data_IF_879778935353
#
_entry.id   IF_879778935353
#
_cell.length_a   1.000
_cell.length_b   1.000
_cell.length_c   1.000
_cell.angle_alpha   90.00
_cell.angle_beta   90.00
_cell.angle_gamma   90.00
#
_symmetry.space_group_name_H-M   'P 1'
#
loop_
_entity.id
_entity.type
_entity.pdbx_description
1 polymer ?
#
# COMPACT_ATOMS: atom_id res chain seq x y z
N UNK A 1 -9.09 9.20 -59.90
CA UNK A 1 -8.96 10.36 -59.39
C UNK A 1 -7.63 10.51 -59.20
N UNK A 2 -6.75 10.92 -60.21
CA UNK A 2 -5.40 12.01 -59.82
C UNK A 2 -5.20 12.25 -58.73
N UNK A 3 -4.84 11.43 -57.20
CA UNK A 3 -4.05 12.69 -56.03
C UNK A 3 -2.85 13.80 -57.02
N UNK A 4 -3.10 14.30 -56.25
CA UNK A 4 -2.06 15.75 -57.08
C UNK A 4 -0.58 15.50 -56.13
N UNK A 5 -0.05 14.53 -56.04
CA UNK A 5 1.63 14.42 -55.29
C UNK A 5 2.39 15.45 -55.37
N UNK A 6 2.17 16.73 -56.02
CA UNK A 6 2.87 18.27 -55.62
C UNK A 6 2.50 18.78 -54.28
N UNK A 7 0.97 18.66 -54.03
CA UNK A 7 0.65 19.37 -53.03
C UNK A 7 0.77 19.43 -51.65
N UNK A 8 0.66 17.85 -51.55
CA UNK A 8 1.24 16.83 -49.74
C UNK A 8 2.33 17.50 -49.94
N UNK A 9 3.70 17.43 -51.16
CA UNK A 9 4.88 17.55 -50.85
C UNK A 9 5.57 18.82 -51.03
N UNK A 10 4.54 19.95 -51.57
CA UNK A 10 4.30 21.49 -50.64
C UNK A 10 4.60 21.72 -49.52
N UNK A 11 3.29 21.18 -48.76
CA UNK A 11 2.87 21.79 -47.92
C UNK A 11 3.97 20.52 -46.72
N UNK A 12 4.61 19.51 -47.08
CA UNK A 12 5.15 19.15 -46.01
C UNK A 12 6.78 20.10 -46.34
N UNK A 13 6.70 20.65 -46.91
CA UNK A 13 8.17 21.50 -47.50
C UNK A 13 7.64 22.76 -47.08
N UNK A 14 6.58 23.32 -46.69
CA UNK A 14 6.40 24.62 -45.80
C UNK A 14 5.61 24.57 -44.34
N UNK A 15 5.09 23.26 -43.80
CA UNK A 15 5.50 22.69 -42.22
C UNK A 15 6.26 22.16 -42.11
N UNK A 16 6.62 23.20 -40.85
CA UNK A 16 8.26 22.70 -39.94
C UNK A 16 7.78 21.68 -39.05
N UNK A 17 8.29 20.44 -38.58
CA UNK A 17 8.32 19.65 -37.88
C UNK A 17 7.96 20.14 -36.83
N UNK A 18 6.87 19.45 -35.73
CA UNK A 18 6.83 19.89 -34.54
C UNK A 18 7.83 19.80 -33.19
N UNK A 19 8.27 20.93 -32.46
CA UNK A 19 9.45 20.96 -31.76
C UNK A 19 9.21 19.64 -30.43
N UNK A 20 10.14 18.73 -29.77
CA UNK A 20 9.73 17.91 -28.98
C UNK A 20 8.69 18.44 -28.13
N UNK A 21 9.22 19.72 -27.55
CA UNK A 21 9.03 20.34 -26.40
C UNK A 21 7.19 20.77 -26.58
N UNK A 22 7.11 21.52 -27.89
CA UNK A 22 5.45 21.07 -28.15
C UNK A 22 4.52 20.16 -28.07
N UNK A 23 5.09 18.92 -28.28
CA UNK A 23 4.67 17.70 -28.72
C UNK A 23 4.59 17.45 -27.09
N UNK A 24 5.58 17.07 -26.19
CA UNK A 24 5.41 16.88 -24.96
C UNK A 24 4.38 17.56 -23.90
N UNK A 25 4.28 19.41 -24.17
CA UNK A 25 3.09 19.73 -23.09
C UNK A 25 2.21 19.76 -24.02
N UNK A 26 1.54 19.17 -24.93
CA UNK A 26 0.27 19.05 -25.82
C UNK A 26 0.23 17.19 -25.29
N UNK A 27 1.15 16.38 -25.10
CA UNK A 27 0.79 15.50 -24.60
C UNK A 27 0.33 15.40 -23.14
N UNK A 28 0.98 16.48 -21.89
CA UNK A 28 0.69 16.57 -20.77
C UNK A 28 -0.55 17.46 -20.95
N UNK A 29 -0.98 18.01 -21.78
CA UNK A 29 -2.34 18.34 -21.41
C UNK A 29 -3.74 17.53 -21.91
N UNK A 30 -3.42 16.93 -22.31
CA UNK A 30 -4.08 15.54 -23.16
C UNK A 30 -4.09 14.62 -22.19
N UNK A 31 -3.01 14.44 -21.46
CA UNK A 31 -2.78 13.85 -20.10
C UNK A 31 -3.89 13.79 -19.02
N UNK A 32 -3.33 15.03 -18.70
CA UNK A 32 -4.63 16.12 -17.69
C UNK A 32 -6.01 15.27 -18.12
N UNK A 33 -6.20 15.84 -19.21
CA UNK A 33 -7.37 16.01 -19.30
C UNK A 33 -8.29 14.38 -19.81
N UNK A 34 -7.65 13.23 -20.19
CA UNK A 34 -7.56 12.08 -19.73
C UNK A 34 -8.15 11.91 -18.37
N UNK A 35 -7.13 12.28 -17.56
CA UNK A 35 -6.88 11.45 -16.02
C UNK A 35 -8.38 12.07 -15.49
N UNK A 36 -8.55 13.39 -15.65
CA UNK A 36 -10.48 13.81 -15.38
C UNK A 36 -11.14 13.26 -15.40
N UNK A 37 -11.30 13.34 -16.94
CA UNK A 37 -12.61 12.45 -17.64
C UNK A 37 -12.56 10.90 -17.15
N UNK A 38 -11.41 10.25 -16.87
CA UNK A 38 -11.55 9.00 -16.65
C UNK A 38 -11.62 8.67 -15.18
N UNK A 39 -11.40 9.70 -14.43
CA UNK A 39 -11.94 10.02 -12.54
C UNK A 39 -13.15 10.12 -12.88
N UNK A 40 -13.92 11.23 -13.66
CA UNK A 40 -15.36 10.99 -13.11
C UNK A 40 -15.99 10.06 -13.81
N UNK A 41 -15.71 9.63 -14.89
CA UNK A 41 -16.22 7.69 -14.98
C UNK A 41 -16.14 6.55 -14.15
N UNK A 42 -14.94 6.51 -13.51
CA UNK A 42 -14.68 5.47 -12.33
C UNK A 42 -15.48 5.95 -11.05
N UNK A 43 -15.76 7.33 -10.72
CA UNK A 43 -16.81 7.35 -9.84
C UNK A 43 -18.05 7.21 -9.96
N UNK A 44 -18.48 7.46 -10.85
CA UNK A 44 -19.65 6.62 -11.52
C UNK A 44 -20.10 5.48 -11.29
N UNK A 45 -18.45 4.69 -12.14
CA UNK A 45 -18.50 3.36 -12.50
C UNK A 45 -18.35 2.84 -10.99
N UNK A 46 -17.44 3.18 -10.15
CA UNK A 46 -17.38 2.72 -8.61
C UNK A 46 -18.75 2.74 -8.06
N UNK A 47 -19.52 3.61 -8.06
CA UNK A 47 -20.92 3.66 -7.23
C UNK A 47 -21.56 1.78 -7.92
N UNK A 48 -21.64 2.13 -9.37
CA UNK A 48 -22.33 0.71 -9.98
C UNK A 48 -21.79 -0.75 -9.24
N UNK A 49 -20.39 -0.20 -9.19
CA UNK A 49 -20.06 -1.92 -8.59
C UNK A 49 -20.18 -1.81 -7.33
N UNK A 50 -20.07 -0.51 -6.34
CA UNK A 50 -20.81 -0.87 -5.28
C UNK A 50 -21.77 -1.58 -4.67
N UNK A 51 -22.41 -1.50 -5.76
CA UNK A 51 -24.22 -2.01 -5.71
C UNK A 51 -23.93 -3.13 -6.35
N UNK A 52 -23.41 -3.35 -6.72
CA UNK A 52 -22.97 -5.37 -7.30
C UNK A 52 -23.30 -6.12 -5.81
N UNK A 53 -24.07 -7.05 -5.92
CA UNK A 53 -24.24 -7.94 -5.12
C UNK A 53 -23.02 -8.89 -4.92
N UNK A 54 -21.82 -9.54 -5.70
CA UNK A 54 -21.09 -10.03 -5.98
C UNK A 54 -20.24 -9.10 -5.07
N UNK A 55 -19.87 -7.77 -4.76
CA UNK A 55 -18.90 -7.11 -4.45
C UNK A 55 -19.60 -6.45 -2.61
N UNK A 56 -20.42 -6.25 -3.10
CA UNK A 56 -21.33 -6.22 -1.51
C UNK A 56 -21.22 -7.78 -0.35
N UNK A 57 -21.10 -8.96 -1.19
CA UNK A 57 -21.36 -10.16 -0.30
C UNK A 57 -19.97 -10.67 -0.23
N UNK A 58 -18.44 -9.76 -1.00
CA UNK A 58 -17.15 -9.82 -0.88
C UNK A 58 -16.94 -8.99 0.24
N UNK A 59 -17.99 -7.65 0.68
CA UNK A 59 -17.66 -6.53 1.96
C UNK A 59 -18.03 -7.65 3.08
N UNK A 60 -19.43 -7.55 3.16
CA UNK A 60 -19.54 -8.38 4.02
C UNK A 60 -18.67 -9.52 4.43
N UNK A 61 -18.49 -10.20 3.82
CA UNK A 61 -17.30 -11.58 4.39
C UNK A 61 -16.22 -11.10 5.09
N UNK A 62 -15.67 -9.13 4.76
CA UNK A 62 -14.27 -8.92 5.28
C UNK A 62 -14.30 -8.58 6.31
N UNK A 63 -16.06 -7.87 6.05
CA UNK A 63 -16.33 -7.19 7.69
C UNK A 63 -16.71 -8.71 9.03
N UNK A 64 -17.14 -9.65 8.34
CA UNK A 64 -17.11 -11.12 9.19
C UNK A 64 -15.72 -11.39 9.55
N UNK A 65 -15.29 -11.37 9.03
CA UNK A 65 -13.76 -11.66 9.28
C UNK A 65 -12.77 -11.33 10.09
N UNK A 66 -12.79 -9.52 10.22
CA UNK A 66 -12.59 -8.76 10.74
C UNK A 66 -12.97 -9.00 12.29
N UNK A 67 -14.28 -8.86 11.95
CA UNK A 67 -15.54 -9.56 13.81
C UNK A 67 -14.89 -10.41 14.63
N UNK A 68 -14.36 -11.30 13.39
CA UNK A 68 -13.55 -12.69 14.11
C UNK A 68 -12.51 -12.57 15.17
N UNK A 69 -11.78 -11.52 14.21
CA UNK A 69 -9.96 -11.01 14.57
C UNK A 69 -10.19 -10.26 16.04
N UNK A 70 -10.99 -9.19 15.51
CA UNK A 70 -11.44 -9.09 17.00
C UNK A 70 -11.73 -8.81 17.92
N UNK A 71 -12.78 -9.91 18.18
CA UNK A 71 -13.14 -11.10 19.09
C UNK A 71 -12.00 -11.64 19.69
N UNK A 72 -11.53 -12.38 18.69
CA UNK A 72 -10.35 -13.28 19.39
C UNK A 72 -9.09 -12.41 19.99
N UNK A 73 -9.10 -10.73 19.29
CA UNK A 73 -8.08 -10.37 20.04
C UNK A 73 -8.85 -9.82 21.38
N UNK A 74 -9.82 -9.70 21.10
CA UNK A 74 -10.84 -9.16 22.78
C UNK A 74 -10.48 -9.62 23.45
N UNK A 75 -10.40 -11.24 23.21
CA UNK A 75 -10.29 -12.58 24.10
C UNK A 75 -8.62 -13.40 24.58
N UNK A 76 -7.57 -12.83 23.66
CA UNK A 76 -6.60 -13.56 23.80
C UNK A 76 -5.61 -12.18 24.40
N UNK A 77 -5.57 -10.94 23.80
CA UNK A 77 -4.65 -9.86 24.03
C UNK A 77 -3.65 -9.86 23.23
N UNK A 78 -3.26 -11.32 22.27
CA UNK A 78 -1.80 -11.35 21.45
C UNK A 78 -2.04 -11.22 20.45
N UNK A 79 -3.09 -10.85 19.41
CA UNK A 79 -2.93 -10.86 18.16
C UNK A 79 -4.01 -9.31 17.69
N UNK A 80 -3.25 -8.54 17.23
CA UNK A 80 -3.89 -7.53 16.52
C UNK A 80 -4.57 -7.65 15.23
N UNK A 81 -5.10 -6.84 14.95
CA UNK A 81 -5.92 -7.02 13.37
C UNK A 81 -6.10 -5.98 13.11
N UNK A 82 -4.99 -5.26 12.23
CA UNK A 82 -5.21 -3.82 11.96
C UNK A 82 -4.86 -3.04 10.23
N UNK A 83 -5.83 -3.20 9.84
CA UNK A 83 -5.39 -2.49 8.14
C UNK A 83 -5.70 -3.37 7.81
N UNK A 84 -6.35 -4.90 7.71
CA UNK A 84 -6.75 -5.74 7.38
C UNK A 84 -5.14 -6.28 7.14
N UNK A 85 -4.39 -6.22 7.80
CA UNK A 85 -3.37 -7.10 8.06
C UNK A 85 -2.64 -7.40 9.77
N UNK A 86 -2.67 -8.86 9.63
CA UNK A 86 -2.11 -9.49 11.28
C UNK A 86 -0.68 -8.58 11.54
N UNK A 87 -1.39 -7.97 12.68
CA UNK A 87 -0.04 -7.37 13.81
C UNK A 87 0.13 -8.12 15.02
N UNK A 88 1.25 -9.00 14.92
CA UNK A 88 2.09 -9.94 16.06
C UNK A 88 2.26 -8.90 17.24
N UNK A 89 1.85 -8.65 18.58
CA UNK A 89 2.76 -8.01 19.14
C UNK A 89 3.88 -8.12 19.86
N UNK A 90 4.52 -8.43 19.49
CA UNK A 90 6.19 -9.12 19.32
C UNK A 90 6.89 -8.26 19.10
N UNK A 91 6.70 -7.10 18.53
CA UNK A 91 7.23 -5.91 17.99
C UNK A 91 6.59 -4.67 18.71
N UNK A 92 5.77 -4.87 18.83
CA UNK A 92 4.92 -3.69 20.05
C UNK A 92 5.85 -3.04 21.40
N UNK A 93 6.82 -2.15 21.01
CA UNK A 93 7.90 -1.47 21.65
C UNK A 93 7.34 -0.82 23.01
N UNK A 94 6.12 -0.95 22.93
CA UNK A 94 5.25 0.31 23.61
C UNK A 94 4.77 -1.08 24.90
N UNK A 95 4.26 -1.84 24.88
CA UNK A 95 3.85 -3.32 25.27
C UNK A 95 5.00 -3.66 26.02
N UNK A 96 6.47 -3.96 25.19
CA UNK A 96 7.99 -4.36 25.77
C UNK A 96 7.85 -3.24 27.08
N UNK A 97 7.36 -1.59 26.66
CA UNK A 97 8.31 -0.76 27.78
C UNK A 97 7.45 -0.92 28.77
N UNK A 98 5.82 -1.30 28.87
CA UNK A 98 4.68 -1.58 29.67
C UNK A 98 5.09 -2.84 30.80
N UNK A 99 5.80 -3.46 30.24
CA UNK A 99 5.78 -4.67 30.82
C UNK A 99 7.41 -4.90 31.52
N UNK A 100 8.39 -3.68 31.01
CA UNK A 100 9.58 -3.48 31.60
C UNK A 100 9.53 -2.47 33.03
N UNK A 101 8.36 -1.78 33.29
CA UNK A 101 7.93 -0.87 33.78
C UNK A 101 7.41 -1.67 35.14
N UNK A 102 6.30 -2.29 34.61
CA UNK A 102 6.03 -3.64 35.83
C UNK A 102 6.77 -4.48 36.72
N UNK A 103 8.16 -4.56 35.52
CA UNK A 103 8.62 -5.62 36.53
C UNK A 103 9.82 -4.61 36.79
N UNK A 104 10.24 -3.68 37.04
CA UNK A 104 10.82 -2.86 37.62
C UNK A 104 10.31 -2.61 39.28
N UNK A 105 8.90 -2.01 39.10
CA UNK A 105 8.20 -1.50 40.19
C UNK A 105 7.82 -3.26 41.13
N UNK A 106 7.89 -4.15 40.32
CA UNK A 106 7.80 -5.33 41.02
C UNK A 106 8.64 -6.09 41.67
N UNK A 107 10.16 -5.63 41.35
CA UNK A 107 11.29 -5.97 41.82
C UNK A 107 11.52 -4.51 43.29
N UNK A 108 11.25 -3.38 42.95
CA UNK A 108 11.11 -1.97 44.17
C UNK A 108 10.66 -2.51 45.15
N UNK A 109 9.10 -3.13 44.75
CA UNK A 109 8.20 -3.57 46.11
C UNK A 109 8.45 -4.43 46.79
N UNK A 110 9.21 -5.58 46.26
CA UNK A 110 10.27 -6.92 46.79
C UNK A 110 11.21 -6.62 46.99
N UNK A 111 12.21 -5.78 46.95
CA UNK A 111 13.80 -5.71 47.58
C UNK A 111 13.45 -5.52 48.96
N UNK A 112 14.28 -6.30 49.62
CA UNK A 112 15.38 -6.07 50.65
C UNK A 112 16.13 -4.89 50.77
N UNK A 113 16.88 -4.50 49.53
CA UNK A 113 18.20 -4.24 49.33
C UNK A 113 17.92 -2.32 49.81
N UNK A 114 19.04 -2.15 51.25
CA UNK A 114 18.56 -0.25 51.16
C UNK A 114 19.56 -0.28 50.36
N UNK A 115 20.21 -0.04 49.39
CA UNK A 115 20.49 0.52 48.05
C UNK A 115 20.17 0.63 46.52
N UNK A 116 18.77 -0.26 47.05
CA UNK A 116 17.81 0.05 45.62
C UNK A 116 17.10 0.63 46.39
N UNK A 117 17.44 2.08 45.93
CA UNK A 117 16.12 3.24 46.17
C UNK A 117 15.98 3.98 45.08
N UNK A 118 14.54 3.81 44.46
CA UNK A 118 13.74 4.63 43.44
C UNK A 118 13.05 5.09 44.13
N UNK A 119 13.69 6.49 44.33
CA UNK A 119 12.28 7.32 44.69
C UNK A 119 10.92 7.30 44.54
N UNK A 120 10.13 6.57 45.02
CA UNK A 120 8.76 6.57 45.01
C UNK A 120 8.06 7.31 43.89
N UNK A 121 8.34 8.69 44.05
CA UNK A 121 8.22 9.99 43.76
C UNK A 121 8.23 9.87 42.09
N UNK A 122 9.66 9.63 41.74
CA UNK A 122 10.15 9.47 40.31
C UNK A 122 9.84 8.25 39.81
N UNK A 123 9.45 7.21 40.52
CA UNK A 123 8.98 6.05 39.43
C UNK A 123 7.50 6.27 39.28
N UNK A 124 6.75 6.81 40.22
CA UNK A 124 5.44 6.79 39.87
C UNK A 124 5.15 8.42 39.84
N UNK A 125 6.23 9.09 39.66
CA UNK A 125 5.51 10.63 39.62
C UNK A 125 6.65 11.27 37.90
N UNK A 126 7.13 10.37 37.27
CA UNK A 126 7.35 10.43 35.93
C UNK A 126 5.95 10.12 34.95
N UNK A 127 5.61 10.89 34.32
CA UNK A 127 4.57 11.12 33.76
C UNK A 127 4.04 10.04 32.29
N UNK A 128 5.27 9.18 32.10
CA UNK A 128 5.84 7.78 31.25
C UNK A 128 5.47 6.89 32.36
N UNK A 129 5.89 6.66 33.16
CA UNK A 129 5.81 5.40 34.08
C UNK A 129 4.41 5.90 34.86
N UNK A 130 3.14 6.91 35.19
CA UNK A 130 2.11 6.75 35.52
C UNK A 130 1.17 6.41 34.10
N UNK A 131 1.32 6.94 33.38
CA UNK A 131 0.33 6.40 32.10
C UNK A 131 0.70 5.17 31.79
N UNK A 132 1.89 4.33 32.02
CA UNK A 132 2.28 2.93 31.95
C UNK A 132 2.03 2.01 33.22
N UNK A 133 1.85 2.68 33.90
CA UNK A 133 1.51 1.75 35.59
C UNK A 133 -0.28 2.00 36.13
N UNK A 134 -0.32 3.08 35.77
CA UNK A 134 -2.12 3.74 35.73
C UNK A 134 -2.93 2.24 35.16
N UNK A 135 -2.29 1.68 34.24
CA UNK A 135 -3.16 0.98 33.34
C UNK A 135 -2.66 -0.62 33.60
N UNK A 136 -1.41 -0.47 34.37
CA UNK A 136 -0.79 -1.45 34.44
C UNK A 136 -0.87 -2.38 35.93
N UNK A 137 -2.10 -2.55 36.17
CA UNK A 137 -1.95 -3.71 37.21
C UNK A 137 -1.65 -4.93 36.77
N UNK A 138 -0.77 -5.81 37.81
CA UNK A 138 0.00 -6.89 37.56
C UNK A 138 -0.77 -7.90 36.64
N UNK A 139 -2.56 -7.36 36.89
CA UNK A 139 -3.65 -8.72 36.28
C UNK A 139 -3.23 -8.47 35.11
N UNK A 140 -2.88 -7.26 33.61
CA UNK A 140 -2.84 -6.62 32.80
C UNK A 140 -1.77 -7.40 31.51
N UNK A 141 -0.56 -8.00 32.37
CA UNK A 141 0.39 -8.09 31.63
C UNK A 141 -0.33 -9.47 30.03
N UNK A 142 -0.31 -9.10 28.95
CA UNK A 142 -0.64 -9.63 28.14
C UNK A 142 -0.80 -11.14 28.06
N UNK A 143 0.69 -11.45 28.07
CA UNK A 143 1.21 -13.10 28.22
C UNK A 143 0.22 -13.45 29.32
N UNK A 144 0.28 -13.09 30.45
CA UNK A 144 -0.30 -13.76 32.01
C UNK A 144 -1.89 -13.48 31.49
N UNK A 145 -2.51 -12.39 31.14
CA UNK A 145 -3.72 -12.51 30.71
C UNK A 145 -3.82 -13.52 29.58
N UNK A 146 -3.24 -14.15 28.80
CA UNK A 146 -3.41 -14.94 27.69
C UNK A 146 -3.57 -16.56 28.63
N UNK A 147 -2.53 -16.87 29.43
CA UNK A 147 -2.46 -17.85 29.92
C UNK A 147 -3.59 -18.42 30.78
N UNK A 148 -4.02 -17.17 31.56
CA UNK A 148 -5.13 -17.04 32.92
C UNK A 148 -6.20 -17.07 32.44
N UNK A 149 -6.68 -16.87 31.24
CA UNK A 149 -7.92 -16.26 31.04
C UNK A 149 -8.36 -17.05 30.04
N UNK A 150 -7.72 -17.07 28.69
CA UNK A 150 -8.23 -17.43 27.17
C UNK A 150 -7.53 -19.30 27.53
N UNK A 151 -5.81 -19.43 27.51
CA UNK A 151 -5.36 -20.68 27.56
C UNK A 151 -6.70 -21.69 28.58
N UNK A 152 -6.65 -21.61 29.65
CA UNK A 152 -7.41 -21.80 31.10
C UNK A 152 -9.07 -22.14 30.36
N UNK A 153 -9.65 -21.64 30.05
CA UNK A 153 -11.11 -21.71 29.49
C UNK A 153 -11.11 -22.44 28.56
N UNK A 154 -9.88 -22.87 27.76
CA UNK A 154 -9.85 -23.39 26.49
C UNK A 154 -8.94 -24.43 26.89
N UNK A 155 -8.96 -25.23 27.77
CA UNK A 155 -8.27 -26.28 28.65
C UNK A 155 -8.20 -27.50 26.97
N UNK A 156 -9.43 -28.14 27.10
CA UNK A 156 -9.89 -28.80 25.96
C UNK A 156 -9.08 -28.71 24.52
N UNK A 157 -8.11 -27.47 24.53
CA UNK A 157 -7.38 -27.35 23.03
C UNK A 157 -6.36 -28.73 23.38
N UNK A 158 -6.66 -29.68 23.22
CA UNK A 158 -5.62 -31.35 22.63
C UNK A 158 -4.17 -31.13 22.12
N UNK A 159 -4.30 -29.61 22.27
CA UNK A 159 -2.55 -28.45 21.08
C UNK A 159 -1.85 -28.61 22.22
N UNK A 160 -1.59 -28.11 23.30
CA UNK A 160 -1.12 -27.67 24.09
C UNK A 160 -0.80 -29.14 25.25
N UNK A 161 0.29 -30.15 24.87
CA UNK A 161 0.84 -30.53 25.57
C UNK A 161 1.97 -30.03 26.38
N UNK A 162 1.13 -29.59 28.29
CA UNK A 162 1.27 -28.88 28.47
C UNK A 162 2.85 -29.69 29.82
N UNK A 163 2.89 -31.08 29.28
CA UNK A 163 4.08 -31.97 29.64
C UNK A 163 2.55 -32.56 31.40
N UNK A 164 1.65 -32.60 31.36
CA UNK A 164 1.04 -32.46 32.76
C UNK A 164 1.31 -31.23 33.77
N UNK A 165 1.14 -30.20 33.08
CA UNK A 165 1.61 -28.99 33.93
C UNK A 165 0.20 -28.49 33.91
N UNK A 166 0.00 -27.57 34.84
CA UNK A 166 -1.00 -26.69 34.72
C UNK A 166 -0.86 -25.27 33.68
N UNK A 167 -1.73 -24.46 32.70
CA UNK A 167 -1.38 -23.64 32.36
C UNK A 167 -0.63 -22.51 32.74
N UNK A 168 -0.96 -22.20 34.32
CA UNK A 168 0.05 -21.61 34.90
C UNK A 168 1.49 -21.80 35.20
N UNK A 169 2.12 -23.18 35.89
CA UNK A 169 3.24 -23.61 36.14
C UNK A 169 4.16 -24.02 34.47
N UNK A 170 2.99 -24.14 33.43
CA UNK A 170 3.80 -23.73 32.21
C UNK A 170 4.40 -21.98 32.31
N UNK A 171 3.56 -21.50 32.41
CA UNK A 171 3.68 -19.96 32.23
C UNK A 171 5.16 -19.83 32.55
N UNK A 172 4.87 -20.33 34.09
CA UNK A 172 5.92 -20.03 34.92
C UNK A 172 7.34 -20.62 34.80
N UNK A 173 7.22 -22.11 34.15
CA UNK A 173 8.43 -22.17 33.18
C UNK A 173 8.58 -21.62 32.41
N UNK A 174 7.98 -21.01 31.66
CA UNK A 174 8.36 -20.23 29.87
C UNK A 174 9.05 -19.03 30.71
N UNK A 175 8.06 -18.25 31.59
CA UNK A 175 9.25 -17.63 32.17
C UNK A 175 10.88 -17.79 32.83
N UNK A 176 10.97 -18.67 33.02
CA UNK A 176 12.15 -19.46 33.60
C UNK A 176 13.25 -19.34 32.89
N UNK A 177 12.66 -20.32 31.54
CA UNK A 177 13.41 -20.54 30.53
C UNK A 177 13.76 -19.23 29.56
N UNK A 178 13.11 -18.04 29.68
CA UNK A 178 13.23 -17.12 28.59
C UNK A 178 14.06 -16.35 29.17
N UNK A 179 13.98 -16.21 30.40
CA UNK A 179 14.86 -15.08 31.47
C UNK A 179 15.77 -15.90 32.72
N UNK A 180 16.04 -16.97 32.01
CA UNK A 180 17.14 -17.66 33.30
C UNK A 180 18.35 -16.80 33.08
N UNK A 181 18.73 -16.14 34.00
CA UNK A 181 20.23 -15.20 33.94
C UNK A 181 20.10 -15.04 36.16
N UNK A 182 20.72 -15.88 36.57
CA UNK A 182 21.29 -15.67 37.89
C UNK A 182 21.91 -13.83 38.51
N UNK A 183 22.27 -13.48 37.33
CA UNK A 183 22.84 -11.86 37.60
C UNK A 183 21.50 -11.00 37.25
N UNK A 184 21.18 -11.01 36.19
CA UNK A 184 19.29 -10.04 35.33
C UNK A 184 18.24 -10.78 36.31
N UNK A 185 18.27 -12.24 36.28
CA UNK A 185 16.58 -12.23 35.87
C UNK A 185 16.53 -13.29 37.90
N UNK A 186 15.72 -13.14 38.45
CA UNK A 186 15.04 -14.05 39.54
C UNK A 186 14.88 -15.30 38.99
N UNK A 187 14.69 -16.45 39.59
CA UNK A 187 13.82 -17.65 38.98
C UNK A 187 12.30 -16.73 39.57
N UNK A 188 11.27 -17.34 38.80
CA UNK A 188 10.10 -17.40 39.16
C UNK A 188 9.30 -18.53 39.52
N UNK A 189 8.86 -18.31 40.68
CA UNK A 189 8.01 -18.82 41.91
C UNK A 189 7.16 -18.35 42.01
N UNK A 190 6.02 -19.23 41.73
CA UNK A 190 4.57 -19.06 42.72
C UNK A 190 4.04 -17.56 42.74
N UNK A 191 2.95 -16.93 41.41
CA UNK A 191 1.74 -16.34 41.93
C UNK A 191 2.76 -14.89 40.88
N UNK A 192 3.61 -14.58 40.68
CA UNK A 192 4.41 -13.35 39.83
C UNK A 192 3.78 -13.85 38.62
N UNK A 193 3.40 -13.12 37.85
CA UNK A 193 2.72 -12.38 36.13
C UNK A 193 3.81 -11.61 35.86
N UNK A 194 4.98 -11.30 35.74
CA UNK A 194 5.92 -10.64 35.37
C UNK A 194 7.39 -11.84 35.52
N UNK A 195 8.26 -10.93 34.54
CA UNK A 195 9.50 -11.51 34.44
C UNK A 195 10.08 -11.37 35.65
N UNK A 196 11.17 -11.70 36.94
CA UNK A 196 11.47 -11.51 37.73
C UNK A 196 12.92 -10.88 37.93
N UNK A 197 12.81 -9.31 38.01
CA UNK A 197 14.08 -8.68 37.93
C UNK A 197 14.78 -8.96 39.19
N UNK A 198 16.58 -8.78 39.07
CA UNK A 198 17.62 -8.91 40.39
C UNK A 198 17.21 -7.12 40.63
N UNK A 199 17.54 -6.60 42.33
CA UNK A 199 17.40 -5.17 42.15
C UNK A 199 17.98 -4.67 41.70
N UNK A 200 19.68 -5.07 41.40
CA UNK A 200 20.76 -4.16 40.64
C UNK A 200 19.98 -4.44 38.89
N UNK A 201 19.67 -5.36 38.46
CA UNK A 201 19.31 -5.39 37.41
C UNK A 201 18.20 -4.13 37.16
N UNK A 202 17.00 -4.13 38.21
CA UNK A 202 16.08 -2.97 37.82
C UNK A 202 16.42 -1.86 37.92
N UNK A 203 17.27 -1.19 38.95
CA UNK A 203 18.17 -0.23 38.96
C UNK A 203 18.74 0.34 37.50
N UNK A 204 19.90 -0.43 37.14
CA UNK A 204 19.85 -0.28 35.78
C UNK A 204 19.20 -0.23 34.91
N UNK A 205 17.73 -1.11 34.66
CA UNK A 205 17.27 -0.38 33.90
C UNK A 205 16.21 0.58 33.90
N UNK A 206 16.08 0.72 34.83
CA UNK A 206 15.68 2.21 35.61
C UNK A 206 16.06 3.49 35.01
N UNK A 207 17.47 3.46 35.69
CA UNK A 207 18.60 4.38 34.89
C UNK A 207 18.69 4.96 33.55
N UNK A 208 18.81 3.43 32.76
CA UNK A 208 18.43 3.46 31.65
C UNK A 208 17.20 3.89 30.43
N UNK A 209 15.94 3.77 31.47
CA UNK A 209 15.07 4.02 30.49
C UNK A 209 14.45 5.48 31.27
N UNK A 210 14.77 5.98 32.25
CA UNK A 210 13.99 7.32 33.01
C UNK A 210 14.92 8.46 33.06
N UNK A 211 15.96 8.32 33.97
CA UNK A 211 17.19 8.82 33.82
C UNK A 211 18.22 9.78 32.95
N UNK A 212 18.44 8.71 32.15
CA UNK A 212 19.06 8.99 30.42
C UNK A 212 20.75 9.35 31.04
N UNK A 213 20.70 8.81 32.06
CA UNK A 213 22.28 9.00 32.55
C UNK A 213 23.07 7.94 31.75
N UNK A 214 24.62 8.89 30.67
CA UNK A 214 25.59 8.41 30.32
C UNK A 214 26.66 7.60 30.96
N UNK A 215 25.80 7.22 32.62
CA UNK A 215 26.98 6.62 33.55
C UNK A 215 27.36 4.79 33.54
N UNK A 216 27.75 4.57 34.02
CA UNK A 216 27.92 2.94 33.85
C UNK A 216 26.73 2.36 34.48
N UNK A 217 25.91 2.80 34.95
CA UNK A 217 24.51 2.59 35.05
C UNK A 217 23.75 2.54 34.21
N UNK A 218 23.20 3.43 33.79
CA UNK A 218 22.85 3.72 32.20
C UNK A 218 23.36 2.52 30.67
N UNK A 219 24.56 2.65 30.85
CA UNK A 219 25.11 2.10 29.94
C UNK A 219 25.16 0.08 30.44
N UNK A 220 25.00 0.02 31.51
CA UNK A 220 24.79 -0.96 32.21
C UNK A 220 23.32 -1.77 31.78
N UNK A 221 22.17 -0.59 31.94
CA UNK A 221 20.63 -0.90 32.08
C UNK A 221 20.37 -0.87 30.59
N UNK A 222 20.90 -0.84 29.38
CA UNK A 222 20.76 -0.91 28.40
C UNK A 222 20.32 -2.53 27.98
N UNK A 223 21.88 -3.00 28.59
CA UNK A 223 21.80 -4.49 27.98
C UNK A 223 20.69 -5.35 28.68
N UNK A 224 20.40 -4.98 29.91
CA UNK A 224 19.26 -5.34 30.90
C UNK A 224 18.01 -5.29 30.37
N UNK A 225 17.87 -4.10 29.60
CA UNK A 225 16.46 -3.91 28.56
C UNK A 225 16.44 -4.91 27.60
N UNK A 226 17.43 -4.74 27.03
CA UNK A 226 17.61 -5.24 25.28
C UNK A 226 17.65 -6.93 25.86
N UNK A 227 17.72 -7.24 27.25
CA UNK A 227 17.51 -9.07 27.26
C UNK A 227 16.42 -8.90 27.99
N UNK A 228 15.65 -8.12 28.56
CA UNK A 228 13.86 -8.26 28.81
C UNK A 228 13.06 -8.24 27.47
N UNK A 229 13.63 -7.29 26.80
CA UNK A 229 13.37 -6.70 25.29
C UNK A 229 12.77 -8.15 24.52
N UNK A 230 14.40 -8.71 24.63
CA UNK A 230 13.67 -10.29 23.93
C UNK A 230 13.11 -11.37 23.90
N UNK A 231 13.54 -11.47 25.48
CA UNK A 231 13.11 -12.17 26.50
C UNK A 231 11.26 -12.29 26.46
N UNK A 232 11.11 -11.15 26.75
CA UNK A 232 9.30 -10.86 26.54
C UNK A 232 8.81 -10.85 24.86
N UNK A 233 9.90 -10.38 24.07
CA UNK A 233 8.77 -10.85 22.36
C UNK A 233 9.17 -12.03 22.46
N UNK A 234 10.26 -13.18 22.67
CA UNK A 234 10.07 -14.38 22.54
C UNK A 234 8.90 -14.96 23.15
N UNK A 235 8.70 -14.83 24.46
CA UNK A 235 7.74 -15.14 25.05
C UNK A 235 5.64 -14.82 23.98
N UNK A 236 5.69 -13.30 23.89
CA UNK A 236 4.81 -13.20 22.56
C UNK A 236 4.77 -13.94 21.23
N UNK A 237 5.93 -14.10 20.68
CA UNK A 237 5.53 -14.92 19.35
C UNK A 237 5.51 -16.42 19.73
N UNK A 238 6.14 -16.79 20.88
CA UNK A 238 5.07 -18.71 21.67
C UNK A 238 3.90 -18.15 22.23
N UNK A 239 3.35 -17.46 22.51
CA UNK A 239 1.91 -17.10 22.82
C UNK A 239 1.69 -17.36 21.54
N UNK A 240 1.40 -16.50 20.29
CA UNK A 240 1.19 -16.25 19.38
C UNK A 240 0.97 -17.39 18.80
N UNK A 241 1.93 -18.38 18.23
CA UNK A 241 2.03 -19.70 17.65
C UNK A 241 1.30 -20.55 18.76
N UNK A 242 1.23 -20.95 19.99
CA UNK A 242 0.13 -21.55 20.74
C UNK A 242 -1.73 -21.09 19.83
N UNK A 243 -1.70 -19.84 20.41
CA UNK A 243 -2.97 -19.46 20.15
C UNK A 243 -3.32 -20.15 18.30
N UNK A 244 -2.01 -19.80 17.18
CA UNK A 244 -2.35 -20.05 15.73
C UNK A 244 -2.67 -21.48 15.78
N UNK A 245 -1.99 -22.54 16.74
CA UNK A 245 -1.84 -23.85 16.71
C UNK A 245 -3.33 -24.43 17.36
N UNK A 246 -3.88 -23.67 18.82
CA UNK A 246 -4.92 -24.02 19.19
C UNK A 246 -5.96 -23.66 18.91
N UNK A 247 -6.40 -22.65 17.76
CA UNK A 247 -7.32 -22.11 17.30
C UNK A 247 -7.30 -22.58 15.54
N UNK A 248 -8.65 -23.72 15.43
CA UNK A 248 -8.40 -24.07 14.30
C UNK A 248 -9.13 -23.70 13.20
N UNK A 249 -9.64 -22.44 13.64
CA UNK A 249 -10.20 -22.15 12.21
C UNK A 249 -9.33 -20.72 12.02
N UNK A 250 -8.29 -20.32 12.46
CA UNK A 250 -7.37 -19.07 12.33
C UNK A 250 -7.27 -19.07 11.14
N UNK A 251 -6.52 -20.21 10.57
CA UNK A 251 -5.76 -19.93 8.84
C UNK A 251 -6.78 -20.03 7.81
N UNK A 252 -7.93 -20.90 8.41
CA UNK A 252 -9.60 -20.99 7.76
C UNK A 252 -9.87 -19.35 7.29
N UNK A 253 -10.16 -18.61 8.40
CA UNK A 253 -10.25 -17.12 8.58
C UNK A 253 -9.16 -16.26 8.01
N UNK A 254 -8.19 -16.60 8.33
CA UNK A 254 -7.26 -15.36 7.23
C UNK A 254 -7.29 -15.76 6.07
N UNK A 255 -7.40 -17.26 5.03
CA UNK A 255 -7.27 -17.39 3.99
C UNK A 255 -8.50 -16.61 3.42
N UNK A 256 -9.71 -16.83 3.82
CA UNK A 256 -11.06 -16.48 3.75
C UNK A 256 -10.88 -14.82 3.96
N UNK A 257 -10.77 -13.89 4.36
CA UNK A 257 -10.30 -12.59 4.84
C UNK A 257 -9.49 -12.14 3.05
N UNK A 258 -8.16 -13.05 2.85
CA UNK A 258 -7.07 -12.93 2.23
C UNK A 258 -8.18 -13.12 0.60
N UNK A 259 -8.50 -14.01 0.47
CA UNK A 259 -9.90 -14.27 -0.71
C UNK A 259 -10.70 -13.29 -0.75
N UNK A 260 -11.27 -13.13 -0.04
CA UNK A 260 -12.74 -11.89 -0.05
C UNK A 260 -11.87 -10.36 -0.43
N UNK A 261 -10.70 -9.97 0.43
CA UNK A 261 -10.01 -8.78 -0.37
C UNK A 261 -9.12 -8.78 -1.42
N UNK A 262 -8.94 -9.99 -1.51
CA UNK A 262 -8.10 -9.93 -3.06
C UNK A 262 -9.68 -9.79 -4.45
N UNK A 263 -10.59 -10.59 -3.81
CA UNK A 263 -12.21 -10.39 -4.60
C UNK A 263 -12.10 -9.10 -4.40
N UNK A 264 -12.45 -8.50 -3.99
CA UNK A 264 -12.96 -6.90 -3.75
C UNK A 264 -11.82 -5.94 -4.97
N UNK A 265 -10.67 -6.33 -4.29
CA UNK A 265 -9.56 -5.28 -5.25
C UNK A 265 -9.54 -5.53 -6.74
N UNK A 266 -9.83 -6.44 -7.37
CA UNK A 266 -10.24 -7.38 -8.37
C UNK A 266 -11.55 -6.32 -9.00
N UNK A 267 -12.64 -6.85 -7.92
CA UNK A 267 -13.98 -5.60 -8.68
C UNK A 267 -13.05 -4.46 -8.86
N UNK A 268 -12.47 -3.63 -7.98
CA UNK A 268 -12.18 -2.22 -8.45
C UNK A 268 -10.68 -1.82 -9.19
N UNK A 269 -9.93 -3.17 -9.40
CA UNK A 269 -9.53 -2.29 -10.80
C UNK A 269 -9.88 -2.85 -12.08
N UNK A 270 -11.22 -3.69 -12.21
CA UNK A 270 -11.80 -3.43 -13.73
C UNK A 270 -12.32 -2.95 -13.61
N UNK A 271 -12.76 -2.20 -12.59
CA UNK A 271 -13.59 -0.73 -12.59
C UNK A 271 -12.88 0.57 -13.27
N UNK A 272 -11.54 0.35 -12.29
CA UNK A 272 -10.32 1.30 -12.98
C UNK A 272 -9.80 1.00 -14.34
N UNK A 273 -9.86 -0.08 -14.65
CA UNK A 273 -9.10 -0.47 -15.74
C UNK A 273 -10.25 0.00 -17.05
N UNK A 274 -11.57 -0.70 -17.04
CA UNK A 274 -12.76 0.56 -17.76
C UNK A 274 -13.35 1.87 -17.91
N UNK A 275 -12.68 2.03 -16.54
CA UNK A 275 -12.75 3.83 -17.04
C UNK A 275 -11.84 4.71 -17.85
N UNK A 276 -10.40 3.92 -17.04
CA UNK A 276 -9.71 4.69 -18.26
C UNK A 276 -9.90 4.13 -19.82
N UNK A 277 -10.34 3.23 -20.03
CA UNK A 277 -10.43 3.26 -21.52
C UNK A 277 -11.62 3.77 -22.15
N UNK A 278 -12.85 4.01 -21.07
CA UNK A 278 -13.63 4.98 -21.46
C UNK A 278 -13.54 6.25 -21.17
N UNK A 279 -12.78 6.58 -20.07
CA UNK A 279 -12.12 8.28 -20.19
C UNK A 279 -11.24 8.14 -21.84
N UNK A 280 -10.32 7.49 -22.14
CA UNK A 280 -9.79 7.57 -22.81
C UNK A 280 -9.66 7.79 -24.59
N UNK A 281 -11.14 6.86 -24.40
CA UNK A 281 -12.57 7.34 -25.44
C UNK A 281 -12.99 8.49 -25.76
N UNK A 282 -13.46 9.10 -24.68
CA UNK A 282 -14.12 10.45 -24.59
C UNK A 282 -13.13 11.35 -24.78
N UNK A 283 -11.90 11.35 -24.17
CA UNK A 283 -11.04 12.54 -24.10
C UNK A 283 -9.97 12.81 -25.35
N UNK A 284 -10.15 11.24 -25.82
CA UNK A 284 -9.06 11.63 -27.25
C UNK A 284 -9.45 10.76 -28.11
N UNK A 285 -9.95 9.69 -28.56
CA UNK A 285 -10.88 8.80 -29.46
C UNK A 285 -11.76 9.69 -29.96
N UNK A 286 -12.58 10.20 -29.22
CA UNK A 286 -14.20 11.30 -29.61
C UNK A 286 -13.29 12.63 -30.48
N UNK A 287 -12.59 13.64 -29.80
CA UNK A 287 -12.11 14.79 -30.51
C UNK A 287 -11.30 14.42 -31.50
N UNK A 288 -10.21 13.53 -31.77
CA UNK A 288 -9.76 12.86 -32.87
C UNK A 288 -10.57 12.74 -34.27
N UNK A 289 -12.10 12.41 -33.85
CA UNK A 289 -13.31 11.80 -34.77
C UNK A 289 -13.62 12.64 -34.97
N UNK A 290 -14.21 13.40 -34.43
CA UNK A 290 -14.91 15.15 -34.52
C UNK A 290 -14.11 16.38 -35.10
N UNK A 291 -12.83 16.50 -35.16
CA UNK A 291 -12.08 17.45 -35.16
C UNK A 291 -11.20 16.84 -36.33
N UNK A 292 -11.01 17.79 -37.30
CA UNK A 292 -10.41 17.48 -38.27
C UNK A 292 -9.16 17.47 -38.21
N UNK A 293 -8.37 16.41 -39.20
CA UNK A 293 -6.85 16.84 -38.97
C UNK A 293 -6.43 15.61 -37.41
N UNK A 294 -7.07 14.68 -37.16
CA UNK A 294 -6.69 14.24 -35.81
C UNK A 294 -6.42 14.82 -34.93
N UNK A 295 -6.90 16.54 -34.34
CA UNK A 295 -6.55 17.00 -33.19
C UNK A 295 -7.36 16.91 -32.17
N UNK A 296 -6.64 16.18 -31.14
CA UNK A 296 -6.37 15.89 -29.85
C UNK A 296 -6.86 17.59 -29.09
N UNK A 297 -7.59 17.54 -28.27
CA UNK A 297 -7.68 18.93 -27.10
C UNK A 297 -6.32 19.77 -27.18
N UNK A 298 -4.78 18.93 -26.64
CA UNK A 298 -4.05 19.38 -26.51
C UNK A 298 -3.10 19.77 -28.00
N UNK A 299 -3.39 19.01 -28.72
CA UNK A 299 -2.49 19.80 -29.94
C UNK A 299 -3.36 20.46 -30.37
N UNK A 300 -4.74 20.78 -29.87
CA UNK A 300 -5.72 22.07 -30.83
C UNK A 300 -5.37 23.19 -30.07
N UNK A 301 -4.76 23.19 -29.03
CA UNK A 301 -4.19 24.27 -27.73
C UNK A 301 -2.83 24.34 -28.07
N UNK A 302 -2.38 23.47 -28.72
CA UNK A 302 -0.86 23.54 -28.98
C UNK A 302 -0.33 23.84 -30.48
N UNK A 303 -1.76 24.16 -31.09
CA UNK A 303 -1.69 24.36 -32.46
C UNK A 303 -0.49 22.89 -33.49
N UNK A 304 -0.90 22.38 -33.36
CA UNK A 304 -0.36 21.02 -33.82
C UNK A 304 -1.57 20.51 -34.65
N UNK A 305 -1.11 19.77 -35.78
CA UNK A 305 -1.96 19.23 -36.93
C UNK A 305 -1.00 17.45 -37.23
N UNK A 306 -1.85 16.81 -37.49
CA UNK A 306 -1.33 15.66 -38.43
C UNK A 306 -1.21 15.79 -39.82
N UNK A 307 -0.22 15.40 -40.18
CA UNK A 307 -0.09 15.25 -42.33
C UNK A 307 -0.06 13.85 -42.26
N UNK A 308 -0.35 13.56 -43.33
CA UNK A 308 -0.32 12.55 -44.05
C UNK A 308 0.02 12.38 -45.51
N UNK A 309 0.88 11.60 -45.92
CA UNK A 309 1.43 12.22 -47.35
C UNK A 309 0.71 11.70 -48.80
N UNK A 310 -0.03 10.81 -48.16
CA UNK A 310 -0.84 10.47 -49.32
C UNK A 310 -2.23 10.50 -49.06
N UNK A 311 -2.76 11.21 -48.51
CA UNK A 311 -4.25 11.92 -47.84
C UNK A 311 -4.37 13.38 -47.77
N UNK A 312 -5.02 13.67 -48.25
CA UNK A 312 -5.88 14.66 -48.05
C UNK A 312 -6.69 15.04 -47.01
N UNK A 313 -7.18 14.28 -46.41
CA UNK A 313 -7.39 14.03 -44.77
C UNK A 313 -6.97 12.54 -43.96
N UNK A 314 -6.85 12.78 -42.80
CA UNK A 314 -6.50 11.84 -42.06
C UNK A 314 -7.69 10.79 -41.71
N UNK A 315 -7.64 9.45 -42.90
CA UNK A 315 -8.39 8.94 -42.22
C UNK A 315 -8.64 8.02 -41.08
N UNK A 316 -10.01 8.17 -40.74
CA UNK A 316 -10.91 7.60 -39.50
C UNK A 316 -9.93 6.18 -38.75
N UNK A 317 -9.92 5.52 -39.72
CA UNK A 317 -8.77 4.18 -39.24
C UNK A 317 -7.74 4.21 -38.99
N UNK A 318 -6.71 5.44 -39.44
CA UNK A 318 -5.54 5.77 -38.92
C UNK A 318 -5.64 6.57 -37.81
N UNK A 319 -6.65 7.28 -37.36
CA UNK A 319 -7.19 7.66 -36.34
C UNK A 319 -7.52 6.78 -35.09
N UNK A 320 -7.81 5.93 -35.41
CA UNK A 320 -8.20 4.46 -34.30
C UNK A 320 -7.14 3.59 -34.46
N UNK A 321 -6.25 3.76 -35.54
CA UNK A 321 -4.65 2.68 -35.04
C UNK A 321 -3.93 3.75 -34.08
N UNK A 322 -4.00 5.32 -34.82
CA UNK A 322 -3.22 5.95 -33.35
C UNK A 322 -3.35 5.76 -31.89
N UNK A 323 -4.92 5.89 -31.47
CA UNK A 323 -5.51 5.98 -30.35
C UNK A 323 -5.55 4.70 -29.65
N UNK A 324 -5.58 3.21 -30.61
CA UNK A 324 -5.67 1.86 -29.81
C UNK A 324 -3.86 2.00 -29.47
N UNK A 325 -3.03 2.70 -30.52
CA UNK A 325 -1.29 2.41 -29.59
C UNK A 325 -1.08 3.79 -28.68
N UNK A 326 -1.89 4.41 -28.91
CA UNK A 326 -2.03 5.89 -27.68
C UNK A 326 -2.42 5.45 -26.33
N UNK A 327 -3.15 4.59 -26.28
CA UNK A 327 -3.62 4.39 -25.48
C UNK A 327 -2.70 3.66 -24.19
N UNK A 328 -1.92 2.82 -24.34
CA UNK A 328 -0.64 2.82 -23.50
C UNK A 328 -0.27 3.89 -22.92
N UNK A 329 -0.08 4.95 -23.90
CA UNK A 329 0.82 6.20 -22.85
C UNK A 329 0.30 6.71 -21.80
N UNK A 330 -1.35 6.66 -22.26
CA UNK A 330 -2.28 7.02 -20.89
C UNK A 330 -2.50 6.49 -19.86
N UNK A 331 -2.67 4.98 -19.86
CA UNK A 331 -2.95 4.05 -18.87
C UNK A 331 -1.85 4.47 -17.94
N UNK A 332 -0.70 5.10 -18.09
CA UNK A 332 0.00 5.52 -16.75
C UNK A 332 -0.92 6.61 -15.68
N UNK A 333 -1.98 7.27 -16.16
CA UNK A 333 -2.91 7.91 -14.98
C UNK A 333 -3.71 7.16 -13.95
N UNK A 334 -3.76 5.70 -14.16
CA UNK A 334 -3.88 4.96 -13.29
C UNK A 334 -3.64 4.87 -12.03
N UNK A 335 -2.10 5.27 -12.25
CA UNK A 335 -1.27 5.53 -10.80
C UNK A 335 -1.67 6.44 -10.06
N UNK A 336 -1.95 7.30 -10.59
CA UNK A 336 -2.58 8.76 -10.33
C UNK A 336 -3.97 8.50 -9.24
N UNK A 337 -4.60 7.80 -10.04
CA UNK A 337 -6.23 7.59 -9.37
C UNK A 337 -5.79 6.48 -7.81
N UNK A 338 -4.93 6.11 -7.74
CA UNK A 338 -4.61 5.40 -6.30
C UNK A 338 -4.90 5.99 -5.60
N UNK A 339 -3.47 7.68 -5.80
CA UNK A 339 -3.64 8.65 -4.56
C UNK A 339 -4.57 9.20 -4.27
N UNK A 340 -6.18 9.47 -4.83
CA UNK A 340 -6.73 10.26 -4.50
C UNK A 340 -8.41 9.38 -3.99
N UNK A 341 -9.60 9.72 -3.58
CA UNK A 341 -10.50 9.65 -2.73
C UNK A 341 -11.36 8.32 -3.84
N UNK A 342 -12.01 7.51 -3.69
CA UNK A 342 -12.28 6.89 -2.36
C UNK A 342 -10.82 5.78 -2.17
N UNK A 343 -9.68 5.93 -2.61
CA UNK A 343 -8.40 4.96 -2.60
C UNK A 343 -7.42 5.53 -1.36
N UNK A 344 -7.49 6.60 -0.56
CA UNK A 344 -7.09 7.06 -0.04
C UNK A 344 -6.02 5.80 1.13
N UNK A 345 -5.10 5.55 0.57
CA UNK A 345 -4.29 4.30 1.12
C UNK A 345 -4.41 3.16 0.64
N UNK A 346 -5.06 2.79 0.01
CA UNK A 346 -5.40 1.09 -0.34
C UNK A 346 -4.18 1.00 -1.75
N UNK A 347 -3.32 1.22 -1.29
CA UNK A 347 -1.95 0.88 -2.39
C UNK A 347 -2.23 -0.66 -2.72
N UNK A 348 -2.39 -1.41 -1.98
CA UNK A 348 -2.01 -2.89 -1.82
C UNK A 348 -2.94 -3.70 -2.70
N UNK A 349 -4.21 -3.18 -3.50
CA UNK A 349 -4.69 -3.50 -4.86
C UNK A 349 -4.18 -3.34 -5.91
N UNK A 350 -2.90 -2.35 -6.37
CA UNK A 350 -2.13 -2.38 -7.03
C UNK A 350 -1.05 -3.46 -7.23
N UNK A 351 -1.32 -4.57 -6.09
CA UNK A 351 -0.49 -5.78 -6.03
C UNK A 351 -1.04 -7.24 -6.09
N UNK A 352 -2.80 -7.01 -6.17
CA UNK A 352 -3.62 -7.69 -6.17
C UNK A 352 -3.59 -8.65 -7.66
N UNK A 353 -3.33 -9.85 -7.71
CA UNK A 353 -3.54 -10.53 -9.44
C UNK A 353 -4.92 -10.53 -9.90
N UNK A 354 -4.88 -9.97 -11.11
CA UNK A 354 -6.09 -9.21 -12.16
C UNK A 354 -6.92 -10.61 -12.40
N UNK A 355 -6.44 -11.75 -12.11
CA UNK A 355 -7.34 -13.14 -12.90
C UNK A 355 -6.69 -13.86 -11.55
N UNK A 356 -7.73 -14.77 -10.95
CA UNK A 356 -7.67 -15.56 -9.74
C UNK A 356 -6.85 -17.00 -9.70
N UNK A 357 -6.38 -17.46 -11.09
CA UNK A 357 -5.14 -18.19 -11.14
C UNK A 357 -4.34 -17.87 -12.13
N UNK A 358 -4.15 -16.86 -11.79
CA UNK A 358 -2.59 -15.75 -12.47
C UNK A 358 -1.88 -15.50 -11.12
N UNK A 359 -0.20 -16.00 -11.10
CA UNK A 359 0.37 -15.91 -9.95
C UNK A 359 1.29 -14.89 -10.22
N UNK A 360 1.33 -14.35 -11.87
CA UNK A 360 2.29 -12.87 -12.31
C UNK A 360 1.57 -12.18 -12.56
N UNK A 361 0.56 -11.96 -13.34
CA UNK A 361 -0.57 -10.90 -13.86
C UNK A 361 -0.41 -9.97 -12.73
N UNK A 362 -0.09 -8.98 -11.76
CA UNK A 362 -0.59 -7.55 -11.19
C UNK A 362 -0.61 -6.51 -11.93
N UNK A 363 -1.40 -5.62 -11.37
CA UNK A 363 -1.96 -4.43 -11.93
C UNK A 363 -0.43 -3.75 -12.03
N UNK A 364 0.05 -3.79 -11.28
CA UNK A 364 2.03 -3.25 -11.03
C UNK A 364 2.71 -3.33 -12.99
N UNK A 365 3.07 -4.63 -12.58
CA UNK A 365 3.54 -5.49 -13.65
C UNK A 365 2.70 -4.34 -15.10
N UNK A 366 1.79 -4.33 -14.73
CA UNK A 366 1.22 -3.70 -16.18
C UNK A 366 1.47 -2.56 -16.05
N UNK A 367 1.12 -1.89 -15.47
CA UNK A 367 1.92 -0.70 -15.16
C UNK A 367 3.20 0.06 -15.62
N UNK A 368 4.14 -1.15 -14.57
CA UNK A 368 5.29 -0.76 -15.31
C UNK A 368 6.06 -1.17 -16.77
N UNK A 369 5.07 -2.11 -17.18
CA UNK A 369 5.14 -2.24 -18.58
C UNK A 369 4.51 -0.83 -19.51
N UNK A 370 3.39 -0.71 -19.43
CA UNK A 370 2.76 0.84 -19.78
C UNK A 370 3.98 1.83 -19.82
N UNK A 371 4.81 1.98 -19.05
CA UNK A 371 5.62 2.98 -18.10
C UNK A 371 6.76 2.85 -19.41
N UNK A 372 7.52 1.76 -19.29
CA UNK A 372 8.52 1.40 -20.45
C UNK A 372 7.91 1.87 -21.82
N UNK A 373 6.69 1.51 -22.63
CA UNK A 373 6.42 1.49 -23.57
C UNK A 373 6.09 2.61 -24.16
N UNK A 374 5.93 3.57 -22.93
CA UNK A 374 5.62 5.18 -23.32
C UNK A 374 6.91 5.36 -23.31
N UNK A 375 8.12 5.28 -22.32
CA UNK A 375 9.23 5.93 -22.85
C UNK A 375 9.83 5.69 -24.00
N UNK A 376 9.74 4.81 -24.18
CA UNK A 376 10.37 3.76 -26.06
C UNK A 376 9.75 4.92 -26.43
N UNK A 377 8.46 4.80 -26.40
CA UNK A 377 7.66 6.16 -27.53
C UNK A 377 8.41 7.52 -27.71
N UNK A 378 8.29 7.36 -26.67
CA UNK A 378 8.42 9.55 -26.03
C UNK A 378 10.18 9.79 -26.57
N UNK A 379 11.19 8.74 -26.76
CA UNK A 379 12.46 8.92 -26.72
C UNK A 379 12.75 8.58 -28.36
N UNK A 380 11.85 8.20 -28.98
CA UNK A 380 12.04 7.92 -30.19
C UNK A 380 11.77 9.35 -31.02
N UNK A 381 10.82 10.21 -30.15
CA UNK A 381 10.87 11.43 -30.86
C UNK A 381 11.81 12.56 -31.02
N UNK A 382 13.30 12.08 -30.24
CA UNK A 382 13.99 12.66 -29.89
C UNK A 382 15.10 12.51 -30.63
N UNK A 383 15.33 10.95 -31.41
CA UNK A 383 16.48 10.51 -32.20
C UNK A 383 16.06 10.22 -34.00
N UNK A 384 14.72 10.39 -33.88
CA UNK A 384 14.10 10.04 -35.63
C UNK A 384 14.36 11.17 -36.43
N UNK A 385 14.72 11.11 -37.14
CA UNK A 385 14.69 12.26 -38.75
C UNK A 385 14.26 13.34 -38.29
N UNK A 386 12.76 12.82 -38.80
CA UNK A 386 11.30 13.86 -38.36
C UNK A 386 10.86 13.97 -36.99
N UNK A 387 11.59 13.55 -36.01
CA UNK A 387 11.02 13.55 -34.66
C UNK A 387 9.65 12.98 -34.46
N UNK A 388 9.37 11.80 -34.92
CA UNK A 388 8.44 11.00 -35.34
C UNK A 388 8.45 10.28 -33.97
N UNK A 389 7.24 9.62 -33.52
CA UNK A 389 6.85 8.99 -32.20
C UNK A 389 7.35 7.30 -33.09
N UNK A 390 7.28 6.45 -32.75
CA UNK A 390 6.57 5.02 -33.19
C UNK A 390 5.21 5.11 -33.84
N UNK A 391 4.81 5.58 -33.32
CA UNK A 391 3.14 5.40 -33.21
C UNK A 391 3.10 6.31 -34.87
N UNK A 392 3.57 7.17 -34.75
CA UNK A 392 3.48 7.90 -36.18
C UNK A 392 4.28 7.46 -37.00
N UNK A 393 5.27 6.82 -36.95
CA UNK A 393 6.05 5.78 -37.88
C UNK A 393 5.10 4.79 -38.36
N UNK A 394 4.49 4.18 -37.71
CA UNK A 394 3.14 3.21 -37.90
C UNK A 394 2.23 4.05 -38.67
N UNK A 395 1.66 4.13 -38.22
CA UNK A 395 0.20 5.61 -39.05
C UNK A 395 1.09 5.96 -40.50
N UNK A 396 2.36 6.06 -40.83
CA UNK A 396 3.06 7.18 -42.01
C UNK A 396 2.69 8.74 -41.47
N UNK A 397 2.52 9.17 -40.54
CA UNK A 397 2.32 10.47 -40.05
C UNK A 397 3.37 11.27 -39.66
N UNK A 398 2.97 12.63 -39.78
CA UNK A 398 3.86 13.67 -39.30
C UNK A 398 2.81 14.62 -38.55
N UNK A 399 3.39 14.59 -37.82
CA UNK A 399 3.16 16.09 -36.55
C UNK A 399 3.65 17.07 -36.52
N UNK A 400 3.22 18.06 -37.51
CA UNK A 400 3.04 19.61 -37.81
C UNK A 400 3.17 20.76 -36.85
N UNK A 401 3.53 21.65 -36.93
CA UNK A 401 3.22 22.93 -36.37
C UNK A 401 2.58 24.01 -37.06
N UNK A 402 1.31 24.69 -37.00
CA UNK A 402 0.58 24.88 -37.62
C UNK A 402 0.85 26.86 -37.89
N UNK A 403 1.96 26.90 -36.54
CA UNK A 403 2.19 28.81 -36.54
C UNK A 403 2.46 29.33 -37.41
N UNK A 404 2.79 28.75 -38.35
CA UNK A 404 3.21 29.54 -39.82
C UNK A 404 2.27 28.86 -41.24
N UNK A 405 1.54 28.23 -41.17
CA UNK A 405 0.40 28.25 -41.92
C UNK A 405 -0.41 28.79 -42.01
N UNK A 406 -1.34 30.17 -42.17
CA UNK A 406 -2.27 30.57 -41.98
C UNK A 406 -3.20 30.18 -41.94
N UNK A 407 -4.45 29.64 -41.12
CA UNK A 407 -5.66 28.82 -41.35
C UNK A 407 -6.30 29.12 -42.74
N UNK A 408 -6.68 30.41 -43.22
CA UNK A 408 -7.38 30.96 -44.13
C UNK A 408 -6.15 29.93 -45.73
N UNK A 409 -5.17 29.51 -45.78
CA UNK A 409 -4.83 28.64 -46.59
C UNK A 409 -5.17 27.56 -46.80
N UNK A 410 -5.52 26.74 -45.84
CA UNK A 410 -6.49 25.61 -45.52
C UNK A 410 -7.76 25.57 -45.85
N UNK A 411 -8.56 26.59 -46.07
CA UNK A 411 -9.88 26.51 -45.95
C UNK A 411 -10.02 27.42 -47.29
N UNK A 412 -9.23 28.06 -47.56
CA UNK A 412 -9.59 28.09 -49.60
C UNK A 412 -9.24 27.52 -50.15
N UNK A 413 -8.10 26.07 -49.83
CA UNK A 413 -7.79 25.20 -50.98
C UNK A 413 -8.68 24.28 -51.14
N UNK A 414 -9.91 24.35 -49.87
CA UNK A 414 -11.33 22.99 -50.01
C UNK A 414 -12.02 23.51 -50.01
N UNK A 415 -12.42 25.08 -50.13
CA UNK A 415 -14.23 25.04 -50.54
C UNK A 415 -13.70 25.67 -52.34
N UNK A 416 -12.75 25.54 -52.79
CA UNK A 416 -12.90 25.53 -54.29
C UNK A 416 -13.49 24.66 -55.02
N UNK A 417 -13.14 23.28 -54.52
CA UNK A 417 -13.79 22.07 -55.20
C UNK A 417 -15.05 21.27 -54.22
N UNK A 418 -15.98 22.05 -54.37
CA UNK A 418 -18.10 21.31 -54.60
C UNK A 418 -18.11 20.98 -55.66
N UNK A 419 -18.04 19.96 -56.36
CA UNK A 419 -18.41 19.37 -57.08
C UNK A 419 -18.47 17.55 -56.69
#
# INVERSE_FOLDING_TARGET
>A
MKINFETTHELLKRASPAKPGKRFVSFFIDFIIVFFVSYLVFLGGFQITKSNKGYISTQDKIQEEITYYNELFSDTKVIEFLDGEKKTRKDDEILVLENACRAIVHAYRNSSDPDFVIPEDQLLGNEKTVSYYGEASLENDVIAYFYTNYVINHADMKIVNFHNQTPLEYLYATYNHQFESKEMFLRNNDGVNVPTLTSSAANKMYHYLFVNDQDDLGISGKDVYFAFYNGYSNMLNDAESLLVRSEPYYTTHYLSYRSAFNKQGRYVNYTLLASMVVGYLIAILLPKLLLKDERTLGRWIMKLGVIIPDHEHVPWYIALMHSILGIFGFMSTMLFMYLLPPFNGIYDFIFIPLFANATITTMALILVFIAIVSAINYVSTLFMHFKTSIVDLIGHSYVVDLKHIDEGDFDDQYEGKTY
#
